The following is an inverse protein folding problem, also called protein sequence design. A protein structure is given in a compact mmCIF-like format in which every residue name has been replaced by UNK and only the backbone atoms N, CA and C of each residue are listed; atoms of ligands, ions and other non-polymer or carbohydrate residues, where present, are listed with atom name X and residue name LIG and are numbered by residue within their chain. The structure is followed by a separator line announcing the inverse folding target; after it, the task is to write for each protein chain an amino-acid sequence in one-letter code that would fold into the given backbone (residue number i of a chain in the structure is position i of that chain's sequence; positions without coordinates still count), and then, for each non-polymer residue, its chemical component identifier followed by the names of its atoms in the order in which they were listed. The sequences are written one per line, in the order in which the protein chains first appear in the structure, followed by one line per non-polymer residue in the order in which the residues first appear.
data_IF_442422216793
#
_entry.id   IF_442422216793
#
_cell.length_a   1.000
_cell.length_b   1.000
_cell.length_c   1.000
_cell.angle_alpha   90.00
_cell.angle_beta   90.00
_cell.angle_gamma   90.00
#
_symmetry.space_group_name_H-M   'P 1'
#
loop_
_entity.id
_entity.type
_entity.pdbx_description
1 polymer ?
#
# COMPACT_ATOMS: atom_id res chain seq x y z
N UNK A 1 -15.15 43.99 16.56
CA UNK A 1 -16.01 43.03 15.63
C UNK A 1 -13.89 42.65 15.12
N UNK A 2 -14.29 40.99 14.55
CA UNK A 2 -12.94 40.54 14.54
C UNK A 2 -13.62 39.82 13.48
N UNK A 3 -13.48 39.44 12.30
CA UNK A 3 -13.86 38.61 11.63
C UNK A 3 -13.21 37.32 11.70
N UNK A 4 -14.04 36.08 12.29
CA UNK A 4 -13.23 34.86 11.67
C UNK A 4 -13.76 34.45 10.44
N UNK A 5 -12.33 34.56 9.72
CA UNK A 5 -12.64 33.67 8.73
C UNK A 5 -12.82 32.24 8.80
N UNK A 6 -13.86 31.84 8.74
CA UNK A 6 -14.16 30.07 8.25
C UNK A 6 -13.30 29.70 7.14
N UNK A 7 -12.44 29.20 8.04
CA UNK A 7 -11.77 27.99 6.59
C UNK A 7 -12.74 27.31 5.95
N UNK A 8 -12.62 27.25 5.01
CA UNK A 8 -13.44 26.37 4.11
C UNK A 8 -12.39 24.91 4.11
N UNK A 9 -13.12 24.29 4.73
CA UNK A 9 -13.08 22.70 4.52
C UNK A 9 -12.89 22.22 3.48
N UNK A 10 -11.74 22.15 2.45
CA UNK A 10 -11.95 21.81 1.07
C UNK A 10 -11.86 20.03 1.45
N UNK A 11 -13.45 19.64 0.92
CA UNK A 11 -13.70 18.24 0.85
C UNK A 11 -12.53 17.22 -0.10
N UNK A 12 -11.88 16.76 1.12
CA UNK A 12 -10.77 15.70 0.75
C UNK A 12 -11.97 14.85 -0.34
N UNK A 13 -11.32 14.55 -1.11
CA UNK A 13 -11.42 13.72 -2.80
C UNK A 13 -10.86 12.43 -2.18
N UNK A 14 -11.08 11.31 -1.55
CA UNK A 14 -10.42 10.30 -0.86
C UNK A 14 -10.90 9.37 -1.88
N UNK A 15 -10.17 9.09 -3.06
CA UNK A 15 -10.54 7.86 -3.54
C UNK A 15 -10.26 6.83 -3.33
N UNK A 16 -9.32 6.53 -2.09
CA UNK A 16 -8.23 5.45 -1.85
C UNK A 16 -8.19 5.23 -0.11
N UNK A 17 -7.58 4.74 0.61
CA UNK A 17 -7.76 3.60 1.43
C UNK A 17 -6.73 3.82 2.59
N UNK A 18 -6.75 4.26 3.97
CA UNK A 18 -5.92 4.08 5.14
C UNK A 18 -6.24 2.94 5.55
N UNK A 19 -5.30 2.46 6.10
CA UNK A 19 -5.23 0.64 6.92
C UNK A 19 -5.14 0.72 7.68
N UNK A 20 -5.07 1.85 8.59
CA UNK A 20 -5.27 1.64 10.00
C UNK A 20 -6.60 0.67 10.22
N UNK A 21 -6.64 -0.70 10.94
CA UNK A 21 -7.24 -1.19 11.78
C UNK A 21 -7.88 -0.73 12.88
N UNK A 22 -8.61 -1.35 13.65
CA UNK A 22 -9.14 -1.36 14.94
C UNK A 22 -8.38 -2.14 15.78
N UNK A 23 -8.55 -2.26 16.35
CA UNK A 23 -7.95 -2.90 17.54
C UNK A 23 -7.72 -4.47 17.66
N UNK A 24 -8.41 -5.23 16.85
CA UNK A 24 -8.61 -6.97 16.50
C UNK A 24 -8.50 -7.12 14.67
N UNK A 25 -8.21 -6.33 14.32
CA UNK A 25 -7.61 -6.99 12.80
C UNK A 25 -6.63 -8.09 12.76
N UNK A 26 -6.67 -9.43 12.77
CA UNK A 26 -6.13 -10.77 13.04
C UNK A 26 -4.57 -10.61 11.71
N UNK A 27 -4.95 -9.51 10.78
CA UNK A 27 -4.14 -9.26 9.73
C UNK A 27 -3.44 -8.28 9.32
N UNK A 28 -3.04 -7.83 10.36
CA UNK A 28 -2.10 -6.20 10.79
C UNK A 28 -1.88 -6.02 11.78
N UNK A 29 -2.28 -7.31 12.87
CA UNK A 29 -2.52 -6.88 14.44
C UNK A 29 -0.60 -6.42 15.16
N UNK A 30 0.16 -6.34 14.25
CA UNK A 30 1.53 -5.93 14.75
C UNK A 30 2.07 -4.08 14.40
N UNK A 31 0.97 -3.82 13.24
CA UNK A 31 1.20 -2.06 12.83
C UNK A 31 1.28 -1.11 14.30
N UNK A 32 2.02 0.03 14.34
CA UNK A 32 1.64 0.94 14.73
C UNK A 32 0.28 1.18 15.36
N UNK A 33 -0.28 1.14 16.58
CA UNK A 33 -1.18 1.87 16.68
C UNK A 33 -1.30 3.55 16.66
N UNK A 34 -0.92 4.46 16.53
CA UNK A 34 -0.99 5.81 16.07
C UNK A 34 -0.37 6.25 14.56
N UNK A 35 -0.99 5.90 13.44
CA UNK A 35 -1.24 7.07 12.85
C UNK A 35 -1.78 6.15 11.53
N UNK A 36 -2.72 6.97 10.79
CA UNK A 36 -3.65 6.17 9.87
C UNK A 36 -2.62 5.95 8.50
N UNK A 37 -2.11 4.77 8.26
CA UNK A 37 -1.13 3.94 7.63
C UNK A 37 -2.06 4.08 6.03
N UNK A 38 -1.68 5.43 5.11
CA UNK A 38 -1.66 4.99 3.51
C UNK A 38 -0.48 4.55 3.17
N UNK A 39 -1.45 3.77 2.64
CA UNK A 39 -0.93 2.31 1.58
C UNK A 39 -0.93 2.97 0.27
N UNK A 40 -0.06 3.30 -0.86
CA UNK A 40 -0.43 3.54 -2.25
C UNK A 40 1.00 3.59 -2.99
N UNK A 41 0.61 3.82 -3.87
CA UNK A 41 2.00 3.87 -5.51
C UNK A 41 1.80 5.11 -5.83
N UNK A 42 2.92 5.81 -5.82
CA UNK A 42 2.63 6.99 -6.89
C UNK A 42 2.30 6.78 -7.95
N UNK A 43 1.47 8.18 -8.81
CA UNK A 43 0.89 7.77 -9.63
C UNK A 43 1.89 7.54 -10.96
N UNK A 44 3.27 7.68 -10.45
CA UNK A 44 4.11 7.65 -12.24
C UNK A 44 5.38 5.83 -11.64
N UNK A 45 4.44 5.65 -10.66
CA UNK A 45 5.43 4.51 -9.91
C UNK A 45 5.15 3.22 -11.73
N UNK A 46 6.13 2.76 -12.24
CA UNK A 46 5.29 1.57 -12.64
C UNK A 46 5.30 0.17 -12.50
N UNK A 47 4.17 0.00 -12.55
CA UNK A 47 3.50 -1.48 -12.49
C UNK A 47 3.56 -2.87 -13.73
N UNK A 48 4.01 -3.50 -13.24
CA UNK A 48 4.41 -4.84 -14.43
C UNK A 48 2.94 -5.31 -15.03
N UNK A 49 2.77 -5.20 -16.41
CA UNK A 49 0.82 -5.59 -16.52
C UNK A 49 1.92 -6.66 -18.14
N UNK A 50 0.93 -7.17 -18.09
CA UNK A 50 0.59 -8.20 -19.98
C UNK A 50 1.82 -7.60 -21.04
N UNK A 51 1.10 -5.97 -20.79
CA UNK A 51 1.32 -5.20 -21.58
C UNK A 51 2.53 -4.42 -21.18
N UNK A 52 3.68 -4.95 -20.83
CA UNK A 52 4.88 -4.33 -19.96
C UNK A 52 3.90 -2.97 -19.37
N UNK A 53 5.67 -2.20 -18.77
CA UNK A 53 5.54 -1.48 -17.49
C UNK A 53 4.69 -0.36 -17.98
N UNK A 54 3.69 -0.31 -16.61
CA UNK A 54 2.73 0.95 -16.82
C UNK A 54 2.91 1.68 -15.70
N UNK A 55 2.27 3.14 -16.17
CA UNK A 55 2.37 4.15 -14.90
C UNK A 55 1.33 4.03 -13.76
N UNK A 56 1.42 3.99 -12.72
CA UNK A 56 -0.11 3.56 -11.76
C UNK A 56 -1.46 4.52 -12.60
N UNK A 57 -1.09 5.58 -12.52
CA UNK A 57 -1.96 6.22 -13.02
C UNK A 57 -3.09 6.22 -14.49
N UNK A 58 -2.07 5.18 -15.20
CA UNK A 58 -2.35 4.78 -16.49
C UNK A 58 -3.37 3.66 -16.06
N UNK A 59 -3.08 2.65 -15.55
CA UNK A 59 -3.87 1.65 -15.06
C UNK A 59 -5.40 1.36 -15.13
N UNK A 60 -5.77 0.76 -15.73
CA UNK A 60 -7.46 0.68 -15.98
C UNK A 60 -8.02 -0.76 -15.66
N UNK A 61 -9.64 -1.06 -15.36
CA UNK A 61 -10.02 -2.34 -14.33
C UNK A 61 -9.87 -2.61 -15.98
N UNK A 62 -9.25 -4.13 -15.58
CA UNK A 62 -9.26 -5.16 -16.26
C UNK A 62 -7.92 -5.21 -17.24
N UNK A 63 -7.11 -4.47 -16.76
CA UNK A 63 -5.69 -4.38 -16.74
C UNK A 63 -5.33 -5.96 -16.00
N UNK A 64 -4.41 -6.79 -16.55
CA UNK A 64 -3.45 -7.48 -15.99
C UNK A 64 -2.09 -7.34 -15.33
N UNK A 65 -2.05 -7.46 -14.16
CA UNK A 65 -1.04 -6.97 -13.61
C UNK A 65 -0.18 -8.23 -13.17
N UNK A 66 1.24 -7.89 -12.91
CA UNK A 66 2.17 -9.20 -12.82
C UNK A 66 2.63 -9.73 -11.28
N UNK A 67 2.17 -10.28 -10.39
CA UNK A 67 1.61 -11.05 -9.14
C UNK A 67 2.67 -12.00 -8.81
N UNK A 68 3.09 -11.70 -7.67
CA UNK A 68 4.01 -12.66 -6.97
C UNK A 68 3.39 -14.01 -6.77
N UNK A 69 2.20 -14.51 -6.68
CA UNK A 69 1.70 -15.42 -6.21
C UNK A 69 1.64 -16.68 -7.82
N UNK A 70 2.45 -15.87 -8.83
CA UNK A 70 2.35 -16.60 -10.12
C UNK A 70 1.82 -15.99 -11.30
N UNK A 71 2.41 -15.29 -12.49
CA UNK A 71 1.52 -15.16 -13.63
C UNK A 71 0.92 -13.75 -13.44
N UNK A 72 -0.49 -13.74 -13.93
CA UNK A 72 -1.28 -11.77 -13.87
C UNK A 72 -2.68 -12.47 -13.43
N UNK A 73 -2.59 -11.16 -12.21
CA UNK A 73 -4.12 -10.73 -11.82
C UNK A 73 -5.30 -10.37 -12.60
N UNK A 74 -6.04 -10.13 -12.54
CA UNK A 74 -7.08 -8.89 -13.39
C UNK A 74 -7.65 -7.52 -12.34
N UNK A 75 -7.20 -6.46 -12.65
CA UNK A 75 -7.26 -5.43 -11.99
C UNK A 75 -8.41 -5.00 -11.65
N UNK A 76 -9.46 -5.24 -10.45
CA UNK A 76 -10.93 -5.38 -10.47
C UNK A 76 -11.52 -3.81 -9.76
N UNK A 77 -10.28 -2.83 -9.22
CA UNK A 77 -10.64 -1.38 -9.09
C UNK A 77 -9.13 -0.60 -9.00
N UNK A 78 -9.60 0.53 -9.22
CA UNK A 78 -8.31 1.46 -9.44
C UNK A 78 -8.56 2.83 -8.11
N UNK A 79 -8.15 3.03 -6.97
CA UNK A 79 -8.98 4.69 -6.57
C UNK A 79 -7.66 5.26 -6.65
N UNK A 80 -7.78 6.65 -5.93
CA UNK A 80 -6.61 7.62 -5.92
C UNK A 80 -6.91 8.55 -4.27
N UNK A 81 -5.72 8.75 -4.03
CA UNK A 81 -5.70 9.61 -2.71
C UNK A 81 -4.30 10.34 -2.77
N UNK A 82 -4.55 11.51 -1.97
CA UNK A 82 -3.87 12.44 -1.61
C UNK A 82 -3.13 12.09 0.00
N UNK A 83 -2.20 12.27 0.48
CA UNK A 83 -1.39 11.89 1.59
C UNK A 83 -2.16 13.00 2.83
N UNK A 84 -2.44 12.53 4.27
CA UNK A 84 -2.61 13.36 4.72
C UNK A 84 -1.26 14.08 5.49
N UNK A 85 -1.39 15.77 6.00
CA UNK A 85 -0.23 15.63 6.20
C UNK A 85 0.64 15.01 7.29
N UNK A 86 0.04 14.18 8.04
CA UNK A 86 1.10 13.47 9.05
C UNK A 86 1.19 12.06 8.67
N UNK A 87 0.99 11.86 7.22
CA UNK A 87 1.14 10.19 6.71
C UNK A 87 2.86 10.35 6.45
N UNK A 88 3.75 11.18 6.75
CA UNK A 88 5.36 10.55 6.49
C UNK A 88 5.09 11.24 4.86
N UNK A 89 6.32 11.22 5.01
CA UNK A 89 6.96 11.43 3.74
C UNK A 89 6.99 10.33 2.84
N UNK A 90 6.81 10.63 1.53
CA UNK A 90 7.17 9.62 0.19
C UNK A 90 8.38 8.55 0.62
N UNK A 91 8.33 7.87 0.23
CA UNK A 91 9.73 6.65 -0.28
C UNK A 91 9.89 6.23 -1.29
N UNK A 92 11.29 6.80 -2.04
CA UNK A 92 11.39 6.77 -3.05
C UNK A 92 12.74 5.19 -3.53
N UNK A 93 12.20 4.41 -4.19
CA UNK A 93 13.22 3.37 -4.35
C UNK A 93 14.30 3.78 -4.63
N UNK A 94 15.63 2.94 -4.44
CA UNK A 94 16.89 3.51 -4.52
C UNK A 94 17.12 2.28 -5.75
N UNK A 95 17.87 2.75 -6.72
CA UNK A 95 18.84 1.34 -7.50
C UNK A 95 19.62 1.23 -7.22
N UNK A 96 20.39 -0.23 -7.02
CA UNK A 96 22.14 -0.24 -6.92
C UNK A 96 23.23 0.07 -7.74
N UNK A 97 22.13 0.55 -8.83
CA UNK A 97 23.14 1.34 -9.88
C UNK A 97 23.08 2.48 -10.15
N UNK A 98 22.68 3.29 -9.15
CA UNK A 98 22.38 4.74 -9.03
C UNK A 98 20.93 5.11 -10.11
N UNK A 99 21.11 4.28 -11.08
CA UNK A 99 19.87 4.74 -12.07
C UNK A 99 18.60 5.29 -11.47
N UNK A 100 17.90 6.11 -11.76
CA UNK A 100 16.57 7.03 -11.20
C UNK A 100 15.35 6.10 -11.33
N UNK A 101 15.01 5.67 -10.28
CA UNK A 101 13.71 4.25 -10.36
C UNK A 101 12.42 5.57 -9.80
N UNK A 102 11.57 5.03 -10.88
CA UNK A 102 10.28 5.37 -10.71
C UNK A 102 9.09 5.22 -9.78
N UNK A 103 9.70 4.08 -8.78
CA UNK A 103 9.00 3.51 -7.69
C UNK A 103 8.90 4.36 -6.50
N UNK A 104 8.13 5.11 -6.15
CA UNK A 104 7.95 5.82 -5.03
C UNK A 104 6.37 5.06 -4.30
N UNK A 105 6.59 5.09 -2.68
CA UNK A 105 5.73 4.22 -2.41
C UNK A 105 5.12 5.42 -1.12
N UNK A 106 4.20 4.63 -0.55
CA UNK A 106 4.16 5.86 0.91
C UNK A 106 4.47 5.34 2.35
N UNK A 107 5.08 5.98 3.02
CA UNK A 107 5.91 5.26 3.98
C UNK A 107 5.51 4.24 4.71
N UNK A 108 4.08 3.69 4.79
CA UNK A 108 3.75 2.21 5.45
C UNK A 108 4.25 1.30 4.45
N UNK A 109 3.61 1.90 3.19
CA UNK A 109 3.52 0.55 2.09
C UNK A 109 5.04 -0.40 2.08
N UNK A 110 3.88 -1.88 1.98
CA UNK A 110 4.67 -2.94 2.65
C UNK A 110 5.38 -3.35 1.13
N UNK A 111 6.65 -4.14 0.93
CA UNK A 111 7.51 -4.49 0.21
C UNK A 111 8.09 -5.82 0.75
N UNK A 112 7.36 -6.64 -0.31
CA UNK A 112 8.56 -8.19 0.39
C UNK A 112 10.13 -7.69 0.14
N UNK A 113 10.48 -8.39 1.12
CA UNK A 113 12.06 -8.82 1.21
C UNK A 113 12.34 -9.99 1.43
N UNK A 114 13.32 -10.25 0.54
CA UNK A 114 14.34 -11.46 1.06
C UNK A 114 15.62 -11.47 1.87
N UNK A 115 15.83 -12.08 3.01
CA UNK A 115 16.86 -11.79 4.00
C UNK A 115 17.65 -13.04 4.24
N UNK A 116 19.04 -13.63 4.10
CA UNK A 116 19.16 -15.55 4.82
C UNK A 116 18.42 -15.13 6.23
N UNK A 117 19.19 -13.60 7.57
CA UNK A 117 18.26 -13.92 8.51
C UNK A 117 16.90 -14.34 9.08
N UNK A 118 16.07 -13.68 7.49
CA UNK A 118 14.37 -13.69 7.77
C UNK A 118 14.48 -15.56 7.88
N UNK A 119 14.63 -16.50 7.53
CA UNK A 119 14.80 -17.98 7.84
C UNK A 119 15.02 -18.06 9.15
N UNK A 120 15.91 -17.69 9.35
CA UNK A 120 16.39 -17.90 10.90
C UNK A 120 15.32 -17.10 11.84
N UNK A 121 15.06 -15.71 11.93
CA UNK A 121 14.23 -15.47 13.25
C UNK A 121 12.61 -15.93 13.04
N UNK A 122 12.14 -15.66 11.98
CA UNK A 122 11.07 -15.74 11.41
C UNK A 122 10.19 -17.36 10.77
N UNK A 123 11.14 -18.24 10.68
CA UNK A 123 11.20 -19.44 10.02
C UNK A 123 10.70 -19.65 8.33
N UNK A 124 10.29 -18.34 7.98
CA UNK A 124 10.21 -18.27 6.51
C UNK A 124 10.70 -17.75 5.65
N UNK A 125 10.74 -17.80 4.05
CA UNK A 125 11.99 -17.19 3.38
C UNK A 125 11.90 -15.68 3.00
N UNK A 126 10.53 -15.38 3.21
CA UNK A 126 10.02 -14.05 2.66
C UNK A 126 9.09 -13.33 3.73
N UNK A 127 9.33 -11.76 4.08
CA UNK A 127 8.29 -11.26 4.82
C UNK A 127 7.87 -9.58 4.16
N UNK A 128 6.73 -9.27 4.76
CA UNK A 128 6.52 -7.90 4.38
C UNK A 128 7.35 -6.72 5.50
N UNK A 129 7.63 -5.59 5.15
CA UNK A 129 8.42 -4.75 5.27
C UNK A 129 7.65 -3.03 5.09
N UNK A 130 7.31 -2.36 5.66
CA UNK A 130 7.07 -0.76 5.65
C UNK A 130 8.07 -0.34 4.55
N UNK A 131 8.03 -0.03 3.79
CA UNK A 131 8.90 0.89 2.68
C UNK A 131 9.69 2.18 4.11
N UNK A 132 9.38 2.27 4.95
CA UNK A 132 10.04 3.46 5.97
C UNK A 132 11.11 2.63 6.67
N UNK A 133 11.09 1.26 7.12
CA UNK A 133 12.00 0.78 7.68
C UNK A 133 13.23 -0.04 6.88
N UNK A 134 13.19 0.51 5.45
CA UNK A 134 13.67 0.02 4.67
C UNK A 134 14.78 1.05 4.37
N UNK A 135 14.95 2.30 4.78
CA UNK A 135 15.52 3.39 5.08
C UNK A 135 17.06 3.17 5.03
N UNK A 136 17.14 2.47 6.68
CA UNK A 136 18.10 1.78 7.15
C UNK A 136 19.24 1.15 6.02
N UNK A 137 18.49 0.14 5.45
CA UNK A 137 18.92 -0.13 4.41
C UNK A 137 19.83 0.27 3.02
N UNK A 138 19.21 1.47 2.92
CA UNK A 138 19.37 2.29 1.74
C UNK A 138 18.68 1.82 0.63
N UNK A 139 17.51 0.89 1.01
CA UNK A 139 16.78 0.61 -0.76
C UNK A 139 15.89 1.43 -0.91
N UNK A 140 15.23 1.86 0.34
CA UNK A 140 14.20 3.46 0.30
C UNK A 140 14.62 4.46 1.12
N UNK A 141 14.61 5.74 0.48
CA UNK A 141 14.85 6.94 1.28
C UNK A 141 13.84 7.99 1.29
N UNK A 142 13.58 8.48 2.00
CA UNK A 142 12.23 10.40 2.18
C UNK A 142 12.78 10.25 0.88
N UNK A 143 11.83 11.48 0.39
CA UNK A 143 11.46 12.19 -0.56
C UNK A 143 10.45 12.73 -0.75
N UNK A 144 11.23 14.16 0.07
CA UNK A 144 10.32 15.67 0.14
C UNK A 144 10.10 16.18 -0.91
N UNK A 145 10.87 16.08 -2.02
CA UNK A 145 10.74 16.39 -3.38
C UNK A 145 9.10 16.30 -4.23
N UNK A 146 8.69 14.84 -4.08
CA UNK A 146 7.71 14.97 -4.15
C UNK A 146 6.29 14.82 -3.34
N UNK A 147 5.19 15.38 -3.96
CA UNK A 147 3.98 15.64 -2.97
C UNK A 147 2.87 14.82 -4.53
N UNK A 148 2.83 13.32 -4.39
CA UNK A 148 2.55 12.81 -5.24
C UNK A 148 1.04 12.19 -4.90
N UNK A 149 -0.09 12.20 -6.22
CA UNK A 149 -1.60 11.14 -5.85
C UNK A 149 -1.09 10.02 -5.61
N UNK A 150 -1.79 9.17 -4.90
CA UNK A 150 -1.23 7.45 -4.38
C UNK A 150 -2.41 7.23 -5.33
N UNK A 151 -1.73 5.84 -5.62
CA UNK A 151 -2.89 5.12 -6.77
C UNK A 151 -3.12 3.65 -5.90
N UNK A 152 -4.28 3.25 -5.47
CA UNK A 152 -4.57 1.91 -5.24
C UNK A 152 -4.70 0.90 -6.03
N UNK A 153 -4.52 -0.34 -5.39
CA UNK A 153 -5.26 -1.33 -6.72
C UNK A 153 -5.53 -2.16 -5.89
N UNK A 154 -6.71 -3.12 -6.21
CA UNK A 154 -7.76 -4.28 -5.37
C UNK A 154 -7.83 -5.20 -6.97
N UNK A 155 -7.62 -6.42 -6.29
CA UNK A 155 -8.08 -7.45 -7.47
C UNK A 155 -8.79 -8.00 -6.68
N UNK A 156 -9.31 -9.70 -6.73
CA UNK A 156 -10.08 -10.75 -6.45
C UNK A 156 -9.38 -10.81 -4.89
N UNK A 157 -7.85 -11.06 -4.79
CA UNK A 157 -7.40 -11.65 -3.54
C UNK A 157 -6.10 -10.68 -3.43
N UNK A 158 -5.94 -10.63 -1.98
CA UNK A 158 -4.59 -9.36 -1.72
C UNK A 158 -3.53 -10.23 -2.37
N UNK A 159 -2.88 -9.62 -3.37
CA UNK A 159 -1.65 -9.55 -3.83
C UNK A 159 -0.76 -8.89 -4.16
N UNK A 160 0.33 -9.42 -4.22
CA UNK A 160 1.81 -8.54 -3.83
C UNK A 160 2.41 -8.31 -5.68
N UNK A 161 2.32 -7.28 -5.91
CA UNK A 161 2.28 -6.52 -7.59
C UNK A 161 3.55 -6.19 -7.72
N UNK A 162 4.03 -6.49 -9.02
CA UNK A 162 5.83 -6.14 -9.65
C UNK A 162 5.62 -4.35 -9.89
N UNK A 163 6.56 -4.14 -8.92
CA UNK A 163 6.73 -2.78 -9.37
C UNK A 163 8.61 -2.38 -9.55
N UNK A 164 8.94 -2.60 -10.99
CA UNK A 164 10.12 -2.88 -11.24
C UNK A 164 10.69 -4.10 -10.83
N UNK A 165 11.78 -4.10 -9.98
CA UNK A 165 12.26 -4.89 -9.00
C UNK A 165 11.64 -5.35 -7.77
N UNK A 166 10.61 -4.55 -7.30
CA UNK A 166 9.88 -4.77 -6.13
C UNK A 166 9.00 -5.56 -5.88
N UNK A 167 8.58 -6.39 -4.96
CA UNK A 167 7.32 -6.86 -4.80
C UNK A 167 6.44 -5.99 -3.85
N UNK A 168 5.28 -5.34 -4.07
CA UNK A 168 4.94 -4.02 -3.37
C UNK A 168 3.09 -4.80 -3.10
N UNK A 169 2.63 -4.58 -2.17
CA UNK A 169 1.28 -4.66 -1.88
C UNK A 169 0.33 -4.12 -2.76
N UNK A 170 -0.93 -5.06 -2.81
CA UNK A 170 -2.32 -4.31 -3.63
C UNK A 170 -2.79 -3.89 -1.96
N UNK A 171 -4.20 -3.26 -2.67
CA UNK A 171 -4.96 -2.50 -1.67
C UNK A 171 -5.12 -3.73 -0.48
N UNK A 172 -5.20 -3.70 0.72
CA UNK A 172 -6.19 -4.34 1.57
C UNK A 172 -7.35 -3.82 2.23
N UNK A 173 -8.75 -3.74 1.37
CA UNK A 173 -9.38 -2.84 2.14
C UNK A 173 -10.27 -3.04 3.58
N UNK A 174 -10.11 -1.70 4.20
CA UNK A 174 -11.29 -1.73 5.43
C UNK A 174 -12.30 -1.03 4.97
N UNK A 175 -13.69 -2.07 4.71
CA UNK A 175 -14.65 -1.59 3.98
C UNK A 175 -15.09 -0.20 5.09
N UNK A 176 -15.01 -0.67 6.50
CA UNK A 176 -16.50 0.01 7.53
C UNK A 176 -15.29 1.40 7.60
N UNK A 177 -13.81 1.27 7.42
CA UNK A 177 -13.47 2.62 7.30
C UNK A 177 -13.74 3.16 6.02
N UNK A 178 -13.84 2.82 4.96
CA UNK A 178 -13.73 3.58 3.73
C UNK A 178 -15.39 4.08 3.71
N UNK A 179 -16.60 3.01 3.96
CA UNK A 179 -18.14 3.74 4.15
C UNK A 179 -18.25 4.49 5.13
N UNK A 180 -17.01 4.87 6.35
CA UNK A 180 -17.25 6.36 7.18
C UNK A 180 -16.88 6.88 6.79
N UNK A 181 -15.59 7.35 5.47
CA UNK A 181 -15.45 8.39 4.90
C UNK A 181 -16.23 8.78 3.56
N UNK A 182 -15.98 7.64 2.33
CA UNK A 182 -16.66 7.76 1.45
C UNK A 182 -17.56 6.47 0.88
N UNK A 183 -18.99 6.82 1.28
CA UNK A 183 -20.15 5.94 0.97
C UNK A 183 -20.05 5.55 -0.60
N UNK A 184 -19.97 5.91 -1.43
CA UNK A 184 -20.07 6.25 -2.79
C UNK A 184 -18.69 4.92 -3.05
N UNK A 185 -17.51 5.28 -2.78
CA UNK A 185 -16.29 4.48 -3.03
C UNK A 185 -16.50 2.94 -2.07
N UNK A 186 -16.97 2.63 -0.93
CA UNK A 186 -17.59 1.57 -0.64
C UNK A 186 -18.17 0.63 -1.39
N UNK A 187 -19.81 1.55 -1.92
CA UNK A 187 -20.65 0.90 -2.40
C UNK A 187 -19.94 0.64 -3.99
N UNK A 188 -19.30 1.22 -4.44
CA UNK A 188 -18.64 0.69 -5.83
C UNK A 188 -17.74 -0.54 -5.64
N UNK A 189 -17.10 -0.61 -4.76
CA UNK A 189 -15.90 -1.99 -4.06
C UNK A 189 -16.56 -2.96 -3.46
N UNK A 190 -17.80 -2.61 -2.69
CA UNK A 190 -18.65 -4.08 -2.40
C UNK A 190 -19.79 -4.59 -3.68
N UNK A 191 -19.83 -3.84 -4.33
CA UNK A 191 -20.32 -3.72 -5.81
C UNK A 191 -19.73 -4.75 -6.89
N UNK A 192 -18.30 -4.57 -7.11
CA UNK A 192 -17.04 -5.24 -7.78
C UNK A 192 -16.80 -6.26 -7.37
N UNK A 193 -16.88 -6.60 -6.04
CA UNK A 193 -16.45 -8.00 -4.37
C UNK A 193 -17.03 -8.10 -3.52
N UNK A 194 -18.38 -8.49 -3.88
CA UNK A 194 -19.50 -8.60 -2.76
C UNK A 194 -18.97 -9.58 -1.08
N UNK A 195 -18.17 -10.55 -1.65
CA UNK A 195 -17.31 -11.18 -0.60
C UNK A 195 -16.98 -10.55 0.56
N UNK A 196 -16.15 -9.17 0.26
CA UNK A 196 -15.78 -8.13 1.17
C UNK A 196 -17.04 -7.37 2.05
N UNK A 197 -18.39 -7.79 1.80
CA UNK A 197 -19.09 -7.26 2.89
C UNK A 197 -19.45 -8.69 3.77
N UNK A 198 -18.95 -8.99 4.10
CA UNK A 198 -18.82 -10.46 4.82
C UNK A 198 -17.70 -10.55 5.90
N UNK A 199 -18.06 -10.73 6.88
CA UNK A 199 -16.83 -11.12 7.66
C UNK A 199 -16.01 -12.58 7.43
N UNK A 200 -16.57 -13.26 6.58
CA UNK A 200 -15.57 -14.35 6.11
C UNK A 200 -14.90 -13.78 5.10
N UNK A 201 -15.38 -13.09 4.36
CA UNK A 201 -15.11 -12.97 2.94
C UNK A 201 -13.54 -11.81 2.94
N UNK A 202 -14.28 -11.29 4.23
CA UNK A 202 -12.90 -10.06 4.92
C UNK A 202 -11.72 -11.01 5.12
N UNK A 203 -11.93 -11.70 5.98
CA UNK A 203 -11.03 -12.94 6.83
C UNK A 203 -10.28 -13.55 5.19
N UNK A 204 -11.13 -14.21 4.20
CA UNK A 204 -10.58 -14.48 3.19
C UNK A 204 -9.16 -13.74 2.46
N UNK A 205 -9.59 -11.87 2.45
CA UNK A 205 -8.72 -11.90 1.43
C UNK A 205 -7.28 -11.43 2.69
N UNK A 206 -6.58 -12.55 2.70
CA UNK A 206 -5.33 -12.42 3.58
C UNK A 206 -4.14 -12.14 2.73
N UNK A 207 -3.14 -11.63 3.40
CA UNK A 207 -1.95 -11.28 3.60
C UNK A 207 -1.38 -12.63 4.31
N UNK A 208 -0.23 -13.75 3.47
CA UNK A 208 0.11 -14.73 3.96
C UNK A 208 1.31 -14.67 4.67
N UNK A 209 2.30 -13.75 4.48
CA UNK A 209 3.80 -13.67 4.48
C UNK A 209 3.73 -12.59 5.83
N UNK A 210 3.97 -13.04 6.65
CA UNK A 210 4.76 -12.24 7.90
C UNK A 210 4.78 -10.84 7.75
N UNK A 211 3.94 -9.44 8.68
CA UNK A 211 4.68 -8.50 8.61
C UNK A 211 5.55 -8.06 9.87
N UNK A 212 6.67 -7.39 9.23
CA UNK A 212 7.51 -6.70 10.54
C UNK A 212 6.72 -5.68 11.14
N UNK A 213 7.13 -5.84 12.06
CA UNK A 213 7.35 -4.21 13.19
C UNK A 213 8.41 -3.41 13.78
N UNK A 214 8.42 -2.21 13.78
CA UNK A 214 9.57 -1.43 13.37
C UNK A 214 10.66 -2.49 14.81
N UNK A 215 10.38 -3.03 15.79
CA UNK A 215 11.49 -3.68 16.42
C UNK A 215 12.25 -5.13 15.60
N UNK A 216 11.32 -5.70 14.97
CA UNK A 216 11.78 -6.81 14.14
C UNK A 216 12.46 -6.23 12.83
N UNK A 217 12.38 -5.10 12.58
CA UNK A 217 13.08 -4.27 11.21
C UNK A 217 14.51 -4.05 11.74
N UNK A 218 14.24 -3.51 12.72
CA UNK A 218 15.82 -3.09 13.44
C UNK A 218 16.33 -4.01 13.79
N UNK A 219 15.96 -5.04 14.05
CA UNK A 219 16.26 -6.75 14.84
C UNK A 219 16.85 -7.09 13.25
N UNK A 220 16.56 -6.83 12.06
CA UNK A 220 17.08 -7.53 10.86
C UNK A 220 17.87 -7.25 9.68
N UNK A 221 18.06 -5.74 10.14
CA UNK A 221 18.97 -4.56 8.94
C UNK A 221 19.52 -3.98 10.14
N UNK A 222 19.55 -3.75 11.24
CA UNK A 222 20.49 -2.94 12.06
C UNK A 222 21.97 -3.41 12.17
#
# INVERSE_FOLDING_TARGET
LRDIRVQETIPLHWTGFSSTSPVNDPMRGRHSRNGIALSGLSANTRVETLRGPVAARDLQIGDQVKVHSGGFATLRWVGTSRPLDDAGLPMRRLSADGADTTTVLTADHLVLVSHPKIELLFGVNEVLCPAKYLATTGMFLPDSSVNPAFVHLLFDTYELVQCGDDWVESLMPNIDRIRAEEQDTATEILTLLPKLASHQGLASYVCTQPVLDEREATVLFG
#
